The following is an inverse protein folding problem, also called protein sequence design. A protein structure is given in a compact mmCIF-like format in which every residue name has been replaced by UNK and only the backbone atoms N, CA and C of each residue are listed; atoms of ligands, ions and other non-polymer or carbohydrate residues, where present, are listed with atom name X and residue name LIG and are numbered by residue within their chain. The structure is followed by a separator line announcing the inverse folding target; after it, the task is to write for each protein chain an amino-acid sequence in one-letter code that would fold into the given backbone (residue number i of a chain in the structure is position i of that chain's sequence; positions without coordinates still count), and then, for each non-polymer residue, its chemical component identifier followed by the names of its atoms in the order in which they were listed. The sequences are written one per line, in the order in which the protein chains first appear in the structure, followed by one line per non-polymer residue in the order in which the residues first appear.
data_IF_671468057515
#
_entry.id   IF_671468057515
#
_cell.length_a   1.000
_cell.length_b   1.000
_cell.length_c   1.000
_cell.angle_alpha   90.00
_cell.angle_beta   90.00
_cell.angle_gamma   90.00
#
_symmetry.space_group_name_H-M   'P 1'
#
loop_
_entity.id
_entity.type
_entity.pdbx_description
1 polymer ?
#
# COMPACT_ATOMS: atom_id res chain seq x y z
N UNK A 1 20.20 -10.28 9.41
CA UNK A 1 20.33 -10.79 7.72
C UNK A 1 18.85 -10.83 7.07
N UNK A 2 18.47 -9.89 6.58
CA UNK A 2 17.13 -10.24 5.82
C UNK A 2 17.25 -10.76 4.15
N UNK A 3 16.38 -12.34 4.60
CA UNK A 3 16.26 -12.95 3.33
C UNK A 3 16.13 -12.73 2.05
N UNK A 4 16.58 -13.00 0.42
CA UNK A 4 16.49 -12.75 -0.76
C UNK A 4 15.05 -13.55 -0.59
N UNK A 5 13.87 -13.01 -1.17
CA UNK A 5 12.54 -13.40 -2.17
C UNK A 5 12.75 -13.49 -3.30
N UNK A 6 13.24 -14.80 -4.65
CA UNK A 6 13.91 -14.97 -5.37
C UNK A 6 12.59 -14.70 -6.62
N UNK A 7 11.61 -14.44 -5.97
CA UNK A 7 10.33 -14.16 -6.86
C UNK A 7 9.33 -13.66 -6.52
N UNK A 8 9.18 -12.34 -5.82
CA UNK A 8 8.07 -11.31 -5.17
C UNK A 8 6.81 -11.50 -5.99
N UNK A 9 5.64 -12.22 -6.02
CA UNK A 9 4.17 -11.47 -6.44
C UNK A 9 4.54 -9.96 -6.85
N UNK A 10 3.74 -9.53 -8.00
CA UNK A 10 2.93 -7.84 -7.93
C UNK A 10 2.67 -7.64 -6.84
N UNK A 11 1.47 -8.25 -6.46
CA UNK A 11 0.93 -7.83 -4.84
C UNK A 11 2.18 -7.75 -3.77
N UNK A 12 3.05 -8.72 -3.68
CA UNK A 12 4.38 -8.49 -2.67
C UNK A 12 4.87 -7.19 -3.03
N UNK A 13 5.16 -6.98 -3.75
CA UNK A 13 6.17 -5.50 -4.35
C UNK A 13 5.49 -4.34 -4.27
N UNK A 14 4.01 -4.31 -4.20
CA UNK A 14 2.88 -3.10 -4.51
C UNK A 14 2.71 -3.00 -2.43
N UNK A 15 3.04 -3.94 -1.77
CA UNK A 15 2.49 -4.03 -0.62
C UNK A 15 4.24 -3.70 0.11
N UNK A 16 5.19 -3.78 -0.26
CA UNK A 16 6.10 -3.57 0.58
C UNK A 16 6.70 -2.14 -0.02
N UNK A 17 6.02 -1.90 -0.96
CA UNK A 17 6.78 -0.17 -1.56
C UNK A 17 5.72 0.49 -0.74
N UNK A 18 4.40 0.32 -0.50
CA UNK A 18 3.28 1.15 0.25
C UNK A 18 3.94 1.02 1.84
N UNK A 19 4.37 0.32 2.15
CA UNK A 19 4.57 0.15 3.77
C UNK A 19 5.47 0.86 3.92
N UNK A 20 6.89 0.87 2.71
CA UNK A 20 8.06 1.66 3.04
C UNK A 20 7.69 3.23 3.49
N UNK A 21 6.66 3.73 1.99
CA UNK A 21 6.28 4.83 1.51
C UNK A 21 5.36 5.03 3.13
N UNK A 22 4.70 4.08 3.96
CA UNK A 22 4.07 4.86 5.60
C UNK A 22 5.16 5.13 6.46
N UNK A 23 6.17 3.53 6.70
CA UNK A 23 7.18 4.09 7.25
C UNK A 23 8.18 5.03 7.29
N UNK A 24 8.08 5.65 6.56
CA UNK A 24 9.31 7.25 6.02
C UNK A 24 8.65 8.42 6.39
N UNK A 25 6.92 8.01 6.46
CA UNK A 25 5.86 9.08 6.78
C UNK A 25 5.99 9.84 5.25
N UNK A 26 6.54 9.22 4.13
CA UNK A 26 6.01 9.73 2.97
C UNK A 26 4.42 10.37 2.27
N UNK A 27 3.81 9.16 3.62
CA UNK A 27 2.26 9.40 3.27
C UNK A 27 2.12 9.66 4.80
N UNK A 28 1.35 10.95 5.06
CA UNK A 28 0.88 11.95 6.15
C UNK A 28 0.38 11.17 6.86
N UNK A 29 0.34 10.80 8.22
CA UNK A 29 -0.59 10.25 8.89
C UNK A 29 -2.41 11.33 8.53
N UNK A 30 -3.26 10.26 8.35
CA UNK A 30 -4.71 11.18 7.83
C UNK A 30 -4.62 11.16 6.05
N UNK A 31 -3.60 11.57 5.85
CA UNK A 31 -3.66 11.79 4.08
C UNK A 31 -4.47 10.44 3.65
N UNK A 32 -5.16 10.85 2.71
CA UNK A 32 -6.24 10.66 2.32
C UNK A 32 -5.17 9.58 0.80
N UNK A 33 -5.56 8.37 1.32
CA UNK A 33 -4.92 7.54 0.52
C UNK A 33 -5.80 7.03 -1.41
N UNK A 34 -5.80 7.84 -2.28
CA UNK A 34 -6.50 7.22 -3.66
C UNK A 34 -5.68 5.91 -4.13
N UNK A 35 -6.89 5.14 -4.58
CA UNK A 35 -5.95 3.69 -5.10
C UNK A 35 -5.42 4.08 -6.89
N UNK A 36 -6.51 4.53 -7.29
CA UNK A 36 -6.09 5.21 -9.22
C UNK A 36 -4.73 5.75 -9.04
N UNK A 37 -4.87 7.21 -8.05
CA UNK A 37 -3.68 7.41 -7.79
C UNK A 37 -2.35 6.97 -7.82
N UNK A 38 -2.37 5.56 -6.99
CA UNK A 38 -1.44 5.09 -6.77
C UNK A 38 -1.17 3.69 -7.63
N UNK A 39 -1.92 3.77 -8.36
CA UNK A 39 -1.97 2.32 -9.18
C UNK A 39 -1.01 3.19 -10.41
N UNK A 40 -1.57 4.55 -11.11
CA UNK A 40 -0.90 5.36 -12.21
C UNK A 40 0.30 6.00 -11.79
N UNK A 41 0.54 6.25 -10.44
CA UNK A 41 2.40 6.48 -9.83
C UNK A 41 3.15 4.85 -9.88
N UNK A 42 2.73 3.81 -9.42
CA UNK A 42 3.43 2.81 -9.60
C UNK A 42 2.82 1.80 -10.97
N UNK A 43 2.14 2.17 -11.88
CA UNK A 43 2.15 1.54 -13.03
C UNK A 43 1.86 0.36 -12.83
N UNK A 44 0.55 0.17 -12.19
CA UNK A 44 0.34 -1.43 -12.17
C UNK A 44 -1.30 -1.33 -11.87
N UNK A 45 -2.17 -2.27 -12.21
CA UNK A 45 -3.35 -1.88 -12.40
C UNK A 45 -4.12 -1.88 -10.89
N UNK A 46 -5.05 -2.09 -10.73
CA UNK A 46 -5.88 -1.29 -9.23
C UNK A 46 -6.19 -2.73 -8.08
N UNK A 47 -5.81 -3.70 -8.71
CA UNK A 47 -6.11 -5.06 -8.44
C UNK A 47 -4.84 -5.43 -7.09
N UNK A 48 -3.63 -5.65 -7.75
CA UNK A 48 -2.48 -5.59 -6.93
C UNK A 48 -2.55 -4.24 -5.61
N UNK A 49 -3.36 -2.78 -5.81
CA UNK A 49 -3.03 -2.27 -5.29
C UNK A 49 -4.24 -2.24 -3.88
N UNK A 50 -4.85 -2.79 -4.29
CA UNK A 50 -6.59 -2.74 -3.56
C UNK A 50 -6.04 -4.10 -2.42
N UNK A 51 -5.44 -4.83 -2.74
CA UNK A 51 -4.64 -6.21 -2.09
C UNK A 51 -3.45 -5.55 -0.97
N UNK A 52 -2.98 -5.15 -1.56
CA UNK A 52 -1.52 -4.36 -0.69
C UNK A 52 -2.35 -3.77 0.63
N UNK A 53 -3.10 -2.70 -0.04
CA UNK A 53 -3.97 -1.87 1.02
C UNK A 53 -4.86 -2.84 1.99
N UNK A 54 -5.28 -3.53 1.92
CA UNK A 54 -6.23 -4.61 2.66
C UNK A 54 -5.34 -5.36 3.64
N UNK A 55 -4.24 -5.53 3.13
CA UNK A 55 -3.26 -6.16 3.51
C UNK A 55 -2.60 -5.29 5.05
N UNK A 56 -2.11 -4.40 4.36
CA UNK A 56 -2.00 -3.00 5.33
C UNK A 56 -2.99 -2.51 6.77
N UNK A 57 -4.44 -2.67 6.02
CA UNK A 57 -5.40 -2.60 7.17
C UNK A 57 -5.17 -3.60 7.85
N UNK A 58 -5.09 -4.88 7.83
CA UNK A 58 -5.25 -6.13 8.48
C UNK A 58 -3.78 -5.76 9.75
N UNK A 59 -2.85 -5.21 9.35
CA UNK A 59 -1.36 -5.30 9.96
C UNK A 59 -1.55 -3.53 10.86
N UNK A 60 -2.81 -3.04 10.74
CA UNK A 60 -3.36 -1.50 11.40
C UNK A 60 -2.47 -0.37 10.83
N UNK A 61 -2.07 -0.27 9.89
CA UNK A 61 -1.06 0.60 9.26
C UNK A 61 -2.14 1.93 8.54
N UNK A 62 -2.77 1.27 8.28
CA UNK A 62 -4.16 1.81 7.65
C UNK A 62 -5.09 1.79 8.18
N UNK A 63 -6.28 2.31 8.24
CA UNK A 63 -7.84 2.81 8.66
C UNK A 63 -8.32 3.48 7.19
N UNK A 64 -9.36 2.98 7.54
CA UNK A 64 -10.42 3.27 6.79
C UNK A 64 -11.35 4.08 7.50
N UNK A 65 -11.87 5.16 6.26
CA UNK A 65 -13.12 6.22 6.32
C UNK A 65 -14.12 6.02 6.29
N UNK A 66 -15.19 6.31 6.61
CA UNK A 66 -16.77 5.78 6.41
C UNK A 66 -17.12 6.11 4.83
N UNK A 67 -16.26 6.82 4.26
CA UNK A 67 -16.35 7.47 2.67
C UNK A 67 -15.08 6.83 2.03
N UNK A 68 -14.83 5.96 2.18
CA UNK A 68 -13.96 5.17 1.41
C UNK A 68 -12.64 5.99 1.42
N UNK A 69 -12.46 6.76 1.94
CA UNK A 69 -10.59 7.56 2.01
C UNK A 69 -9.93 6.27 2.92
N UNK A 70 -8.93 6.83 3.42
CA UNK A 70 -7.89 6.00 4.35
C UNK A 70 -7.37 7.02 4.66
N UNK A 71 -6.81 6.55 6.42
CA UNK A 71 -6.07 7.09 7.05
C UNK A 71 -4.70 6.87 7.62
#
# INVERSE_FOLDING_TARGET
MIAIQRNQSLRQQVYQCLKQIILKGDLASGERIIETKLAEQLQVSRTPIREAISQLKREKLIVSKPNGGFK
#
